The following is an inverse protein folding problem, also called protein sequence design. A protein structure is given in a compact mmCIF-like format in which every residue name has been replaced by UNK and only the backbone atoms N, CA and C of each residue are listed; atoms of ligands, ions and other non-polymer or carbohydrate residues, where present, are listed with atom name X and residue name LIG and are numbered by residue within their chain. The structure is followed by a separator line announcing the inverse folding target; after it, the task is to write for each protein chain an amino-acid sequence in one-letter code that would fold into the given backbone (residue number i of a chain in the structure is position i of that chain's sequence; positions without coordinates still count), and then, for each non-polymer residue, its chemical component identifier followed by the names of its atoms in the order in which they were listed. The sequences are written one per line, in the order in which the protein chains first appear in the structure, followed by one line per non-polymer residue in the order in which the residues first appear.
data_IF_049681087792
#
_entry.id   IF_049681087792
#
_cell.length_a   1.000
_cell.length_b   1.000
_cell.length_c   1.000
_cell.angle_alpha   90.00
_cell.angle_beta   90.00
_cell.angle_gamma   90.00
#
_symmetry.space_group_name_H-M   'P 1'
#
loop_
_entity.id
_entity.type
_entity.pdbx_description
1 polymer ?
#
# COMPACT_ATOMS: atom_id res chain seq x y z
N UNK A 1 -35.56 -4.20 -21.17
CA UNK A 1 -35.09 -4.71 -22.24
C UNK A 1 -33.54 -4.76 -22.79
N UNK A 2 -33.45 -5.97 -22.76
CA UNK A 2 -32.03 -6.20 -23.33
C UNK A 2 -30.80 -6.20 -22.29
N UNK A 3 -30.46 -6.98 -21.68
CA UNK A 3 -29.13 -7.00 -20.52
C UNK A 3 -28.27 -7.26 -22.10
N UNK A 4 -26.97 -7.06 -22.62
CA UNK A 4 -25.62 -7.01 -23.57
C UNK A 4 -24.89 -8.28 -22.79
N UNK A 5 -24.45 -9.46 -23.17
CA UNK A 5 -23.28 -10.12 -22.79
C UNK A 5 -22.32 -8.99 -23.74
N UNK A 6 -21.04 -8.92 -22.75
CA UNK A 6 -20.10 -8.74 -23.19
C UNK A 6 -19.49 -9.98 -23.52
N UNK A 7 -19.55 -10.56 -24.48
CA UNK A 7 -18.66 -11.55 -24.87
C UNK A 7 -17.02 -10.79 -25.44
N UNK A 8 -16.22 -11.15 -24.13
CA UNK A 8 -14.62 -11.06 -24.58
C UNK A 8 -14.34 -11.51 -25.04
N UNK A 9 -13.61 -11.13 -26.63
CA UNK A 9 -13.04 -12.23 -28.02
C UNK A 9 -11.73 -12.73 -26.99
N UNK A 10 -11.65 -14.24 -26.31
CA UNK A 10 -10.56 -14.35 -26.73
C UNK A 10 -9.86 -14.94 -28.15
N UNK A 11 -9.08 -13.56 -28.36
CA UNK A 11 -8.00 -13.87 -29.52
C UNK A 11 -6.97 -15.00 -29.14
N UNK A 12 -7.10 -16.36 -29.57
CA UNK A 12 -6.36 -17.31 -29.26
C UNK A 12 -5.36 -17.28 -30.54
N UNK A 13 -4.00 -16.65 -30.41
CA UNK A 13 -3.00 -16.38 -31.06
C UNK A 13 -1.92 -16.64 -30.45
N UNK A 14 -0.87 -17.43 -30.32
CA UNK A 14 0.58 -18.16 -30.44
C UNK A 14 0.68 -19.28 -30.87
N UNK A 15 0.90 -19.59 -31.96
CA UNK A 15 1.56 -21.13 -32.82
C UNK A 15 2.86 -21.01 -32.55
N UNK A 16 3.14 -21.26 -31.41
CA UNK A 16 4.84 -21.55 -31.28
C UNK A 16 5.10 -23.13 -31.38
N UNK A 17 5.76 -23.02 -32.52
CA UNK A 17 6.22 -23.94 -33.33
C UNK A 17 7.46 -25.01 -32.31
N UNK A 18 7.06 -26.17 -31.81
CA UNK A 18 7.74 -27.20 -31.30
C UNK A 18 9.27 -27.18 -31.55
N UNK A 19 10.08 -26.69 -31.48
CA UNK A 19 11.71 -27.19 -31.24
C UNK A 19 11.89 -27.91 -30.67
N UNK A 20 11.86 -29.03 -31.31
CA UNK A 20 12.53 -30.75 -31.08
C UNK A 20 13.75 -30.36 -30.41
N UNK A 21 14.50 -29.86 -29.39
CA UNK A 21 15.77 -30.11 -29.09
C UNK A 21 15.83 -31.15 -28.10
N UNK A 22 16.69 -32.39 -28.07
CA UNK A 22 16.64 -33.70 -27.56
C UNK A 22 18.26 -32.75 -26.64
N UNK A 23 17.98 -32.07 -25.56
CA UNK A 23 19.11 -32.51 -24.77
C UNK A 23 18.67 -32.22 -22.65
N UNK A 24 18.99 -33.69 -22.52
CA UNK A 24 18.79 -34.37 -21.05
C UNK A 24 17.84 -34.44 -20.28
N UNK A 25 17.17 -35.52 -20.33
CA UNK A 25 16.45 -36.14 -18.82
C UNK A 25 16.89 -35.75 -17.81
N UNK A 26 16.96 -34.88 -16.68
CA UNK A 26 17.18 -34.78 -15.23
C UNK A 26 15.74 -35.43 -14.81
N UNK A 27 15.44 -36.48 -14.25
CA UNK A 27 14.36 -36.82 -13.72
C UNK A 27 14.75 -36.83 -12.28
N UNK A 28 13.84 -35.19 -11.43
CA UNK A 28 13.37 -35.61 -10.32
C UNK A 28 12.35 -36.06 -9.94
N UNK A 29 12.16 -37.63 -10.07
CA UNK A 29 11.23 -38.29 -8.90
C UNK A 29 12.20 -38.58 -7.32
N UNK A 30 12.38 -37.29 -6.70
CA UNK A 30 11.87 -37.21 -5.31
C UNK A 30 10.63 -36.78 -4.47
N UNK A 31 10.10 -38.16 -4.23
CA UNK A 31 9.17 -37.41 -3.36
C UNK A 31 9.17 -36.62 -1.80
N UNK A 32 8.78 -35.44 -2.09
CA UNK A 32 8.83 -34.80 -1.09
C UNK A 32 7.35 -34.61 -0.37
N UNK A 33 7.27 -35.29 0.37
CA UNK A 33 5.50 -35.35 1.42
C UNK A 33 5.28 -34.31 2.82
N UNK A 34 6.21 -32.62 1.88
CA UNK A 34 5.95 -32.22 2.58
C UNK A 34 5.70 -30.86 1.96
N UNK A 35 4.86 -30.02 1.65
CA UNK A 35 4.55 -28.84 1.84
C UNK A 35 5.27 -27.64 1.39
N UNK A 36 5.90 -28.18 0.09
CA UNK A 36 7.37 -27.03 -0.78
C UNK A 36 6.59 -26.54 -1.98
N UNK A 37 5.51 -26.56 -2.18
CA UNK A 37 4.74 -25.67 -3.25
C UNK A 37 4.97 -23.98 -2.48
N UNK A 38 6.02 -23.77 -2.17
CA UNK A 38 6.43 -22.01 -1.60
C UNK A 38 6.14 -21.66 -2.83
N UNK A 39 5.14 -20.00 -2.43
CA UNK A 39 4.88 -19.21 -3.46
C UNK A 39 5.92 -18.21 -3.89
N UNK A 40 7.44 -18.63 -3.42
CA UNK A 40 8.37 -18.28 -3.98
C UNK A 40 9.50 -19.07 -4.96
N UNK A 41 8.49 -19.88 -5.30
CA UNK A 41 8.74 -20.79 -7.10
C UNK A 41 7.95 -20.95 -7.91
N UNK A 42 7.10 -20.00 -7.76
CA UNK A 42 6.27 -19.32 -9.17
C UNK A 42 6.77 -18.15 -9.81
N UNK A 43 6.91 -18.06 -11.08
CA UNK A 43 7.68 -16.82 -11.89
C UNK A 43 6.15 -16.07 -12.13
N UNK A 44 4.92 -16.16 -12.13
CA UNK A 44 4.24 -15.86 -12.57
C UNK A 44 3.65 -15.56 -11.02
N UNK A 45 2.73 -14.61 -11.15
CA UNK A 45 1.78 -14.12 -10.20
C UNK A 45 0.57 -14.44 -10.60
N UNK A 46 -0.39 -14.99 -10.08
CA UNK A 46 -1.90 -15.05 -10.18
C UNK A 46 -2.79 -13.58 -9.92
N UNK A 47 -3.52 -12.67 -10.32
CA UNK A 47 -4.23 -11.46 -10.75
C UNK A 47 -5.60 -11.62 -11.49
N UNK A 48 -6.33 -11.08 -10.42
CA UNK A 48 -7.23 -10.47 -10.80
C UNK A 48 -7.69 -9.13 -11.38
N UNK A 49 -9.00 -8.56 -11.88
CA UNK A 49 -9.10 -7.20 -12.14
C UNK A 49 -10.21 -6.85 -10.82
N UNK A 50 -9.38 -6.04 -10.27
CA UNK A 50 -9.96 -5.15 -9.78
C UNK A 50 -11.19 -3.84 -9.63
N UNK A 51 -12.38 -4.18 -9.94
CA UNK A 51 -13.39 -3.10 -10.26
C UNK A 51 -13.77 -2.18 -8.38
N UNK A 52 -13.80 -1.34 -8.54
CA UNK A 52 -14.56 -0.73 -7.40
C UNK A 52 -15.87 -0.43 -7.63
N UNK A 53 -16.58 -0.82 -6.90
CA UNK A 53 -18.61 -0.93 -6.18
C UNK A 53 -18.24 0.66 -5.32
N UNK A 54 -19.39 1.72 -6.27
CA UNK A 54 -19.89 2.77 -5.41
C UNK A 54 -19.95 2.89 -4.18
N UNK A 55 -20.12 1.66 -3.50
CA UNK A 55 -20.17 1.71 -1.89
C UNK A 55 -19.30 1.30 -1.09
N UNK A 56 -17.90 0.74 -1.90
CA UNK A 56 -16.60 0.76 -1.60
C UNK A 56 -16.03 1.91 -0.91
N UNK A 57 -15.78 1.28 0.21
CA UNK A 57 -14.19 3.08 0.53
C UNK A 57 -13.14 2.82 -0.77
N UNK A 58 -12.59 4.23 -0.83
CA UNK A 58 -11.68 4.39 -1.85
C UNK A 58 -10.09 3.53 -1.52
N UNK A 59 -9.77 3.71 -2.44
CA UNK A 59 -8.11 2.88 -2.10
C UNK A 59 -7.35 3.73 -1.33
N UNK A 60 -6.50 3.36 -0.54
CA UNK A 60 -5.24 4.55 0.02
C UNK A 60 -4.14 4.30 -1.50
N UNK A 61 -3.91 6.02 -1.48
CA UNK A 61 -2.38 6.32 -2.79
C UNK A 61 -1.41 6.19 -1.89
N UNK A 62 -0.50 5.25 -2.25
CA UNK A 62 1.16 5.63 -1.51
C UNK A 62 1.85 6.03 -2.65
N UNK A 63 2.56 6.91 -2.56
CA UNK A 63 3.40 7.61 -3.02
C UNK A 63 5.45 7.12 -2.66
N UNK A 64 5.73 6.50 -3.70
CA UNK A 64 6.90 6.32 -3.23
C UNK A 64 7.86 6.36 -4.07
N UNK A 65 9.40 7.07 -3.68
CA UNK A 65 10.47 7.22 -4.40
C UNK A 65 11.41 7.74 -4.30
N UNK A 66 12.75 7.92 -4.86
CA UNK A 66 14.04 8.13 -3.94
C UNK A 66 13.61 9.52 -3.12
N UNK A 67 14.67 9.25 -2.49
CA UNK A 67 15.18 11.68 -1.66
C UNK A 67 15.00 12.48 -2.44
N UNK A 68 14.62 13.19 -2.30
CA UNK A 68 14.72 14.39 -2.96
C UNK A 68 13.82 14.36 -4.73
N UNK A 69 13.74 14.01 -5.02
CA UNK A 69 12.17 13.12 -6.52
C UNK A 69 11.09 14.66 -6.21
N UNK A 70 10.88 14.95 -4.81
CA UNK A 70 9.85 15.66 -4.89
C UNK A 70 8.27 14.99 -4.53
N UNK A 71 8.28 14.32 -4.27
CA UNK A 71 6.83 13.06 -3.87
C UNK A 71 6.10 13.76 -2.45
N UNK A 72 6.93 14.58 -1.62
CA UNK A 72 6.44 15.25 -0.28
C UNK A 72 5.64 16.18 -1.31
N UNK A 73 5.68 17.37 -2.14
CA UNK A 73 5.54 18.40 -3.29
C UNK A 73 4.56 17.88 -4.05
N UNK A 74 4.19 16.41 -4.72
CA UNK A 74 3.65 16.38 -5.61
C UNK A 74 2.21 15.61 -4.23
N UNK A 75 2.25 14.84 -3.19
CA UNK A 75 1.17 14.74 -2.16
C UNK A 75 0.93 16.54 -1.53
N UNK A 76 1.29 17.08 -1.54
CA UNK A 76 1.42 18.52 -0.56
C UNK A 76 0.21 19.25 -1.95
N UNK A 77 0.82 19.15 -3.52
CA UNK A 77 0.06 19.89 -4.15
C UNK A 77 -1.43 18.96 -4.96
N UNK A 78 -1.45 17.83 -4.82
CA UNK A 78 -2.41 17.04 -5.31
C UNK A 78 -3.55 17.11 -4.09
N UNK A 79 -3.35 17.24 -3.02
CA UNK A 79 -4.16 17.63 -1.70
C UNK A 79 -4.75 19.01 -2.09
N UNK A 80 -3.47 20.17 -1.86
CA UNK A 80 -4.15 21.31 -2.61
C UNK A 80 -5.11 21.70 -3.71
N UNK A 81 -4.97 20.79 -4.82
CA UNK A 81 -5.77 21.02 -5.89
C UNK A 81 -7.20 20.70 -5.68
N UNK A 82 -7.60 19.19 -4.77
CA UNK A 82 -8.55 19.29 -5.05
C UNK A 82 -9.33 18.23 -3.60
N UNK A 83 -8.98 19.63 -2.08
CA UNK A 83 -9.07 19.16 -0.68
C UNK A 83 -10.32 18.17 0.02
N UNK A 84 -11.27 18.43 -1.48
CA UNK A 84 -12.69 17.83 -0.83
C UNK A 84 -12.72 16.23 -1.22
N UNK A 85 -11.77 15.74 -1.97
CA UNK A 85 -11.33 14.48 -2.22
C UNK A 85 -9.63 13.52 -1.70
N UNK A 86 -9.40 14.36 -1.73
CA UNK A 86 -8.03 14.09 -1.27
C UNK A 86 -7.45 14.67 0.37
N UNK A 87 -6.84 14.04 0.96
CA UNK A 87 -6.54 13.95 2.41
C UNK A 87 -5.63 13.11 2.86
N UNK A 88 -4.49 13.66 3.62
CA UNK A 88 -3.25 13.00 4.28
C UNK A 88 -3.75 12.83 5.29
N UNK A 89 -3.52 11.01 5.90
CA UNK A 89 -3.56 10.99 7.30
C UNK A 89 -2.72 11.76 8.66
N UNK A 90 -3.40 12.01 9.60
CA UNK A 90 -2.49 12.99 10.70
C UNK A 90 -1.81 11.90 11.24
N UNK A 91 -0.47 11.71 11.24
CA UNK A 91 0.52 11.14 11.79
C UNK A 91 0.62 11.13 13.50
N UNK A 92 1.25 10.35 14.10
CA UNK A 92 1.57 10.41 16.08
C UNK A 92 3.35 11.01 15.81
N UNK A 93 3.69 11.50 16.92
CA UNK A 93 4.78 12.31 17.48
C UNK A 93 4.50 12.30 18.69
N UNK A 94 6.25 12.41 19.24
CA UNK A 94 6.61 12.35 20.84
C UNK A 94 7.06 13.56 21.00
N UNK A 95 7.09 14.55 20.59
CA UNK A 95 7.68 15.51 20.22
C UNK A 95 6.46 16.33 21.36
N UNK A 96 7.19 17.48 22.02
CA UNK A 96 5.87 18.19 22.63
C UNK A 96 5.16 19.00 21.70
N UNK A 97 3.74 19.35 21.81
CA UNK A 97 3.31 20.58 20.88
C UNK A 97 3.69 21.85 21.32
N UNK A 98 3.73 22.90 20.09
CA UNK A 98 4.28 23.68 19.97
C UNK A 98 2.85 25.04 20.63
N UNK A 99 2.94 25.97 20.55
CA UNK A 99 2.13 27.08 21.31
C UNK A 99 1.10 27.53 19.78
N UNK A 100 1.80 27.00 18.93
CA UNK A 100 0.80 27.50 17.92
C UNK A 100 0.10 26.37 17.07
N UNK A 101 0.47 25.07 17.46
CA UNK A 101 -0.05 23.75 16.87
C UNK A 101 -1.16 23.40 17.39
N UNK A 102 -1.99 22.38 16.72
CA UNK A 102 -2.90 22.05 17.36
C UNK A 102 -3.43 20.24 17.28
N UNK A 103 -3.40 19.69 18.78
CA UNK A 103 -3.68 18.27 18.25
C UNK A 103 -4.35 17.72 17.70
N UNK A 104 -4.14 16.97 16.66
CA UNK A 104 -5.05 16.01 15.83
C UNK A 104 -5.27 16.93 14.63
N UNK A 105 -4.29 18.11 14.47
CA UNK A 105 -4.16 18.77 13.01
C UNK A 105 -3.31 18.95 12.53
N UNK A 106 -1.86 19.14 13.15
CA UNK A 106 -0.51 18.46 12.43
C UNK A 106 -0.02 17.40 13.00
N UNK A 107 -0.28 16.94 14.08
CA UNK A 107 0.36 15.50 14.75
C UNK A 107 -0.88 15.29 15.49
N UNK A 108 -0.66 13.88 16.38
CA UNK A 108 -0.59 13.58 17.05
C UNK A 108 -0.26 13.24 18.37
N UNK A 109 0.03 14.54 19.47
CA UNK A 109 1.11 14.32 20.21
C UNK A 109 0.63 13.16 21.92
N UNK A 110 1.26 12.31 21.56
CA UNK A 110 1.39 10.87 22.43
C UNK A 110 2.51 10.73 23.04
N UNK A 111 2.61 10.32 24.60
CA UNK A 111 3.45 10.00 25.47
C UNK A 111 4.38 8.86 24.49
N UNK A 112 5.60 9.10 24.95
CA UNK A 112 6.72 7.99 24.14
C UNK A 112 5.98 6.32 24.56
N UNK A 113 5.56 6.02 25.69
CA UNK A 113 5.22 5.18 26.24
C UNK A 113 3.44 4.79 25.18
N UNK A 114 2.80 5.52 24.77
CA UNK A 114 1.73 5.80 24.47
C UNK A 114 2.23 4.97 22.53
N UNK A 115 3.19 5.44 22.48
CA UNK A 115 3.68 5.63 20.62
C UNK A 115 4.57 4.25 20.74
N UNK A 116 5.41 3.61 21.41
CA UNK A 116 6.20 2.34 21.87
C UNK A 116 4.88 1.12 21.74
N UNK A 117 3.67 1.33 23.09
CA UNK A 117 2.50 0.58 22.80
C UNK A 117 2.21 0.25 21.28
N UNK A 118 1.66 1.69 20.83
CA UNK A 118 0.90 1.02 19.25
C UNK A 118 2.14 0.77 17.92
N UNK A 119 3.54 0.97 18.51
CA UNK A 119 4.77 0.06 17.55
C UNK A 119 4.43 -1.84 18.27
N UNK A 120 4.46 -1.55 19.55
CA UNK A 120 3.85 -3.55 19.47
C UNK A 120 3.10 -3.66 19.44
N UNK A 121 1.80 -3.66 19.19
CA UNK A 121 0.35 -3.43 18.83
C UNK A 121 0.54 -3.66 17.61
N UNK A 122 1.43 -3.34 16.62
CA UNK A 122 1.65 -3.39 15.00
C UNK A 122 0.20 -2.16 14.62
N UNK A 123 0.12 -1.14 15.13
CA UNK A 123 -0.70 -0.43 15.01
C UNK A 123 0.00 1.03 14.14
N UNK A 124 1.55 0.43 14.00
CA UNK A 124 1.58 1.68 13.21
C UNK A 124 2.14 1.57 11.38
N UNK A 125 1.83 1.91 10.58
CA UNK A 125 1.83 1.41 9.15
C UNK A 125 3.56 1.89 8.91
N UNK A 126 3.72 2.82 9.21
CA UNK A 126 5.28 3.24 9.27
C UNK A 126 5.56 4.13 10.84
N UNK A 127 7.21 4.17 10.80
CA UNK A 127 7.57 4.71 11.90
C UNK A 127 8.90 4.88 12.28
N UNK A 128 9.75 6.32 11.99
CA UNK A 128 11.06 6.35 12.60
C UNK A 128 10.96 7.71 14.08
N UNK A 129 13.03 7.58 14.19
CA UNK A 129 13.48 8.47 14.84
C UNK A 129 13.65 9.76 13.99
N UNK A 130 13.36 10.91 14.60
CA UNK A 130 14.22 12.52 14.22
C UNK A 130 14.09 12.95 15.28
N UNK A 131 15.83 13.80 15.26
CA UNK A 131 16.13 14.56 16.34
C UNK A 131 15.49 13.78 17.76
N UNK A 132 15.84 12.88 18.58
CA UNK A 132 15.32 12.31 19.81
C UNK A 132 13.97 11.96 20.14
N UNK A 133 12.91 11.98 18.92
CA UNK A 133 11.46 12.15 18.98
C UNK A 133 10.97 11.00 17.93
N UNK A 134 10.09 10.72 18.23
CA UNK A 134 9.15 9.19 16.92
C UNK A 134 8.37 9.98 16.47
N UNK A 135 8.55 9.45 15.49
CA UNK A 135 6.99 10.38 14.31
C UNK A 135 6.68 8.92 13.32
N UNK A 136 5.18 8.88 13.34
CA UNK A 136 4.57 7.25 12.21
C UNK A 136 3.43 8.03 12.23
N UNK A 137 2.82 6.98 10.93
CA UNK A 137 1.33 6.74 10.54
C UNK A 137 1.02 5.79 11.01
N UNK A 138 -0.34 5.84 11.66
CA UNK A 138 -1.01 4.81 12.29
C UNK A 138 -2.04 4.02 11.32
N UNK A 139 -2.19 2.58 11.28
CA UNK A 139 -3.14 2.16 10.42
C UNK A 139 -5.01 2.94 10.62
N UNK A 140 -4.90 3.17 11.72
CA UNK A 140 -6.50 4.12 12.61
C UNK A 140 -6.26 5.13 11.57
N UNK A 141 -4.91 6.12 11.50
CA UNK A 141 -5.06 7.16 11.10
C UNK A 141 -5.43 7.36 9.80
N UNK A 142 -4.93 6.55 8.52
CA UNK A 142 -5.53 5.94 7.63
C UNK A 142 -6.73 5.75 7.31
N UNK A 143 -7.46 5.00 8.46
CA UNK A 143 -8.79 4.26 8.21
C UNK A 143 -9.58 5.77 8.45
N UNK A 144 -9.28 6.77 9.70
CA UNK A 144 -9.84 7.85 9.75
C UNK A 144 -10.59 8.33 8.49
N UNK A 145 -9.27 8.48 7.47
CA UNK A 145 -9.57 9.51 6.36
C UNK A 145 -10.61 8.43 5.06
N UNK A 146 -10.49 7.24 5.25
CA UNK A 146 -10.87 6.21 4.14
C UNK A 146 -12.50 6.19 4.49
N UNK A 147 -13.03 6.24 5.76
CA UNK A 147 -14.34 6.74 6.75
C UNK A 147 -14.86 7.34 6.16
N UNK A 148 -14.23 8.99 6.29
CA UNK A 148 -14.70 10.20 5.43
C UNK A 148 -15.08 10.20 4.53
N UNK A 149 -15.02 8.85 3.47
CA UNK A 149 -15.17 8.77 2.69
C UNK A 149 -14.18 9.50 0.99
N UNK A 150 -13.01 9.83 1.70
CA UNK A 150 -11.62 10.34 1.06
C UNK A 150 -10.77 10.21 0.66
N UNK A 151 -10.22 10.10 -0.27
CA UNK A 151 -8.71 9.24 -0.73
C UNK A 151 -7.84 9.49 -0.28
N UNK A 152 -7.54 8.62 0.50
CA UNK A 152 -5.87 8.94 1.80
C UNK A 152 -4.93 8.72 0.66
N UNK A 153 -3.69 10.11 0.96
CA UNK A 153 -2.51 9.95 0.30
C UNK A 153 -1.75 10.32 1.25
N UNK A 154 -0.81 8.95 0.97
CA UNK A 154 0.88 9.06 1.91
C UNK A 154 1.75 8.76 1.19
N UNK A 155 2.96 9.42 1.53
CA UNK A 155 4.10 9.14 0.88
C UNK A 155 4.93 7.77 2.24
N UNK A 156 5.60 6.60 1.35
CA UNK A 156 6.45 5.97 2.22
C UNK A 156 7.86 5.77 1.59
N UNK A 157 9.04 5.74 2.41
CA UNK A 157 10.25 5.30 1.87
C UNK A 157 10.63 3.55 2.06
N UNK A 158 10.95 3.16 0.88
CA UNK A 158 11.28 1.39 1.06
C UNK A 158 12.11 1.10 1.53
N UNK A 159 11.70 0.26 2.37
CA UNK A 159 12.97 -0.60 3.67
C UNK A 159 13.85 -1.54 2.72
#
# INVERSE_FOLDING_TARGET
LMSLPLTAGFRRSMRLCRRKSRTNQQSCHARCPSSCYSTLAAPYEEVVRYQRHPADRNRLIILVGPAGVGVNELRRRLIASNPREFQSAVPHTTRVQKSYEMNGREYHYVSKETFENMVYSHKMLEYGEYKGYLYGTSIDAVRTVLDEGKICVIDLEPQ
#
